data_IF_259420986704
#
_entry.id   IF_259420986704
#
_cell.length_a   1.000
_cell.length_b   1.000
_cell.length_c   1.000
_cell.angle_alpha   90.00
_cell.angle_beta   90.00
_cell.angle_gamma   90.00
#
_symmetry.space_group_name_H-M   'P 1'
#
loop_
_entity.id
_entity.type
_entity.pdbx_description
1 polymer ?
#
# COMPACT_ATOMS: atom_id res chain seq x y z
N UNK A 1 10.97 12.30 -48.60
CA UNK A 1 12.21 11.58 -48.23
C UNK A 1 12.31 10.06 -47.36
N UNK A 2 11.76 9.53 -48.43
CA UNK A 2 11.75 7.75 -47.87
C UNK A 2 13.09 6.67 -48.49
N UNK A 3 14.39 7.20 -48.22
CA UNK A 3 15.69 6.49 -48.88
C UNK A 3 15.80 5.66 -48.08
N UNK A 4 16.07 5.88 -46.51
CA UNK A 4 16.37 5.14 -45.74
C UNK A 4 15.64 3.37 -45.15
N UNK A 5 14.97 3.60 -45.77
CA UNK A 5 14.44 2.21 -45.50
C UNK A 5 14.18 1.03 -46.52
N UNK A 6 14.33 1.40 -47.86
CA UNK A 6 14.22 0.84 -49.30
C UNK A 6 15.62 -0.63 -49.35
N UNK A 7 16.79 -0.17 -48.53
CA UNK A 7 18.23 -0.49 -48.62
C UNK A 7 18.59 -1.60 -48.02
N UNK A 8 17.79 -2.29 -46.99
CA UNK A 8 18.06 -2.81 -45.89
C UNK A 8 17.58 -4.57 -45.96
N UNK A 9 18.54 -4.99 -45.75
CA UNK A 9 17.99 -6.74 -46.28
C UNK A 9 17.18 -7.46 -44.26
N UNK A 10 17.33 -6.52 -43.38
CA UNK A 10 16.88 -7.05 -42.01
C UNK A 10 15.69 -5.96 -42.10
N UNK A 11 14.90 -6.53 -41.25
CA UNK A 11 13.64 -5.89 -40.03
C UNK A 11 14.46 -4.59 -39.76
N UNK A 12 13.53 -3.26 -39.40
CA UNK A 12 13.90 -2.20 -39.35
C UNK A 12 13.84 -1.96 -37.53
N UNK A 13 14.23 -2.02 -36.82
CA UNK A 13 13.86 -1.72 -35.48
C UNK A 13 14.56 -0.43 -35.19
N UNK A 14 13.56 0.25 -34.82
CA UNK A 14 13.42 1.74 -34.17
C UNK A 14 14.34 2.13 -32.74
N UNK A 15 15.13 2.93 -33.10
CA UNK A 15 16.02 2.82 -31.87
C UNK A 15 15.01 3.32 -31.02
N UNK A 16 15.42 3.14 -29.68
CA UNK A 16 14.38 3.54 -28.46
C UNK A 16 14.50 4.99 -28.41
N UNK A 17 13.25 5.36 -28.54
CA UNK A 17 13.21 7.38 -28.52
C UNK A 17 13.65 7.98 -27.21
N UNK A 18 14.17 8.40 -26.92
CA UNK A 18 14.58 9.44 -25.38
C UNK A 18 13.27 9.83 -24.75
N UNK A 19 12.88 9.19 -23.93
CA UNK A 19 11.30 10.13 -23.23
C UNK A 19 11.60 11.21 -22.69
N UNK A 20 10.29 11.63 -22.27
CA UNK A 20 10.60 12.91 -21.21
C UNK A 20 11.69 13.39 -20.36
N UNK A 21 12.18 13.92 -19.81
CA UNK A 21 13.63 13.53 -18.85
C UNK A 21 12.69 14.36 -17.55
N UNK A 22 13.23 13.67 -16.86
CA UNK A 22 12.45 13.41 -15.42
C UNK A 22 12.59 14.68 -14.74
N UNK A 23 11.19 15.17 -13.87
CA UNK A 23 11.65 15.97 -12.97
C UNK A 23 12.43 15.93 -11.57
N UNK A 24 12.50 14.63 -11.26
CA UNK A 24 13.20 13.86 -9.99
C UNK A 24 14.95 13.90 -10.54
N UNK A 25 15.72 13.80 -9.97
CA UNK A 25 16.94 13.57 -9.99
C UNK A 25 17.77 12.26 -8.97
N UNK A 26 18.64 11.54 -9.45
CA UNK A 26 19.18 10.40 -8.57
C UNK A 26 19.11 10.78 -6.30
N UNK A 27 19.67 12.25 -6.63
CA UNK A 27 20.03 12.36 -4.98
C UNK A 27 18.39 12.98 -4.64
N UNK A 28 16.88 13.24 -5.18
CA UNK A 28 15.74 13.44 -4.74
C UNK A 28 15.43 11.74 -4.57
N UNK A 29 15.85 11.07 -5.51
CA UNK A 29 14.82 9.32 -5.58
C UNK A 29 15.83 8.63 -4.56
N UNK A 30 17.00 9.17 -3.99
CA UNK A 30 17.64 8.47 -2.90
C UNK A 30 16.87 9.05 -1.66
N UNK A 31 16.90 10.13 -1.44
CA UNK A 31 15.97 10.84 0.06
C UNK A 31 14.41 10.15 -0.40
N UNK A 32 13.57 10.03 -1.29
CA UNK A 32 12.36 9.53 -0.82
C UNK A 32 12.37 7.88 -0.90
N UNK A 33 13.54 7.52 -1.25
CA UNK A 33 13.49 5.81 -0.59
C UNK A 33 13.95 6.24 0.75
N UNK A 34 15.06 6.98 1.33
CA UNK A 34 15.39 7.12 2.50
C UNK A 34 14.47 7.40 4.19
N UNK A 35 13.18 8.11 3.28
CA UNK A 35 12.04 8.52 4.34
C UNK A 35 11.11 7.09 4.15
N UNK A 36 11.00 6.80 3.01
CA UNK A 36 10.40 5.67 2.93
C UNK A 36 10.66 5.02 3.83
N UNK A 37 12.09 3.87 3.63
CA UNK A 37 12.62 2.88 4.47
C UNK A 37 12.63 3.04 6.12
N UNK A 38 13.33 4.48 5.92
CA UNK A 38 14.01 4.48 7.55
C UNK A 38 13.17 5.37 8.50
N UNK A 39 12.71 6.46 8.02
CA UNK A 39 11.34 7.39 8.87
C UNK A 39 10.23 6.51 8.40
N UNK A 40 9.92 5.36 7.68
CA UNK A 40 8.47 5.06 7.98
C UNK A 40 7.68 6.17 7.00
N UNK A 41 7.69 6.53 6.73
CA UNK A 41 6.98 7.74 6.61
C UNK A 41 5.97 7.20 4.92
N UNK A 42 4.78 7.75 5.02
CA UNK A 42 3.30 7.49 4.08
C UNK A 42 4.18 8.24 2.98
N UNK A 43 3.11 7.99 1.95
CA UNK A 43 3.59 8.73 0.17
C UNK A 43 3.09 10.37 0.28
N UNK A 44 1.86 10.66 1.25
CA UNK A 44 1.67 11.35 1.44
C UNK A 44 2.49 12.33 2.13
N UNK A 45 3.48 11.83 3.32
CA UNK A 45 4.18 12.29 4.60
C UNK A 45 5.14 13.52 3.53
N UNK A 46 5.94 12.16 2.84
CA UNK A 46 7.19 11.93 1.76
C UNK A 46 6.77 13.32 0.76
N UNK A 47 5.57 13.59 -0.06
CA UNK A 47 5.23 14.51 -0.77
C UNK A 47 5.08 15.62 -0.05
N UNK A 48 4.63 16.10 1.21
CA UNK A 48 4.89 17.50 2.15
C UNK A 48 6.49 17.40 2.56
N UNK A 49 6.75 16.71 2.43
CA UNK A 49 8.30 16.51 3.51
C UNK A 49 9.33 16.86 2.24
N UNK A 50 8.86 16.54 1.15
CA UNK A 50 9.91 17.21 -0.17
C UNK A 50 9.88 18.63 -1.16
N UNK A 51 10.96 18.97 -0.84
CA UNK A 51 11.19 20.36 -1.19
C UNK A 51 10.50 20.59 -2.73
N UNK A 52 10.80 19.20 -3.14
CA UNK A 52 9.81 19.64 -4.70
C UNK A 52 8.56 19.54 -4.77
N UNK A 53 7.86 20.11 -5.70
CA UNK A 53 6.51 19.93 -6.28
C UNK A 53 6.38 18.83 -6.74
N UNK A 54 6.30 17.77 -6.35
CA UNK A 54 6.17 16.13 -6.84
C UNK A 54 4.78 15.99 -6.43
N UNK A 55 4.03 15.27 -7.21
CA UNK A 55 2.61 14.49 -6.83
C UNK A 55 2.98 13.26 -6.32
N UNK A 56 1.97 12.71 -5.07
CA UNK A 56 2.15 11.81 -4.70
C UNK A 56 2.30 10.55 -5.69
N UNK A 57 1.81 10.06 -7.06
CA UNK A 57 1.85 9.50 -7.80
C UNK A 57 3.54 9.24 -8.11
N UNK A 58 4.11 10.19 -8.45
CA UNK A 58 5.98 10.47 -8.75
C UNK A 58 6.53 9.85 -7.50
N UNK A 59 6.33 10.33 -6.12
CA UNK A 59 6.88 9.55 -5.21
C UNK A 59 6.78 7.72 -5.34
N UNK A 60 5.39 7.52 -5.20
CA UNK A 60 4.79 6.25 -5.71
C UNK A 60 6.00 5.27 -6.70
N UNK A 61 5.79 5.70 -7.78
CA UNK A 61 6.49 5.30 -8.80
C UNK A 61 8.27 5.48 -8.51
N UNK A 62 8.69 6.19 -7.58
CA UNK A 62 10.13 6.18 -7.64
C UNK A 62 10.59 5.32 -6.29
N UNK A 63 9.29 5.17 -5.65
CA UNK A 63 9.54 4.15 -4.13
C UNK A 63 9.21 2.30 -5.41
N UNK A 64 8.22 2.27 -5.99
CA UNK A 64 8.56 0.84 -6.95
C UNK A 64 9.45 0.66 -7.66
N UNK A 65 10.25 1.72 -8.35
CA UNK A 65 11.25 1.93 -9.55
C UNK A 65 12.43 1.31 -8.70
N UNK A 66 12.43 1.41 -7.76
CA UNK A 66 13.63 1.21 -6.67
C UNK A 66 14.27 0.02 -6.40
N UNK A 67 12.78 -1.04 -6.79
CA UNK A 67 13.01 -2.92 -7.11
C UNK A 67 13.20 -3.10 -5.33
N UNK A 68 13.45 -2.36 -4.22
CA UNK A 68 13.97 -2.69 -3.03
C UNK A 68 13.23 -2.95 -1.78
N UNK A 69 11.71 -1.94 -2.17
CA UNK A 69 10.50 -1.68 -1.31
C UNK A 69 9.42 -1.94 -1.91
N UNK A 70 8.66 -2.97 -1.01
CA UNK A 70 7.49 -3.36 -0.72
C UNK A 70 6.33 -2.14 -0.61
N UNK A 71 5.43 -1.86 -0.76
CA UNK A 71 3.96 -1.21 -0.09
C UNK A 71 3.49 -2.04 0.44
N UNK A 72 3.57 -2.01 2.39
CA UNK A 72 2.81 -2.52 3.34
C UNK A 72 1.62 -1.02 3.66
N UNK A 73 0.55 -2.06 3.22
CA UNK A 73 -0.41 -1.64 3.65
C UNK A 73 -1.01 -1.62 5.34
N UNK A 74 -0.51 -1.10 6.38
CA UNK A 74 -1.17 -0.71 7.70
C UNK A 74 -2.65 -1.57 8.01
N UNK A 75 -2.18 -2.37 8.66
CA UNK A 75 -3.42 -3.02 9.07
C UNK A 75 -4.19 -1.89 10.12
N UNK A 76 -5.70 -1.37 9.92
CA UNK A 76 -6.48 -0.83 10.59
C UNK A 76 -6.76 -1.23 11.58
N UNK A 77 -6.17 -2.10 12.74
CA UNK A 77 -6.31 -2.70 13.93
C UNK A 77 -5.61 -2.02 15.28
N UNK A 78 -6.03 -1.39 16.01
CA UNK A 78 -6.23 -1.01 17.39
C UNK A 78 -4.86 -1.57 17.60
N UNK A 79 -3.98 -1.06 18.08
CA UNK A 79 -2.55 -1.84 18.67
C UNK A 79 -2.99 -2.69 20.25
N UNK A 80 -2.90 -3.70 20.12
CA UNK A 80 -3.16 -4.66 21.23
C UNK A 80 -2.52 -4.14 22.68
N UNK A 81 -2.84 -3.88 23.78
CA UNK A 81 -1.73 -3.92 24.53
C UNK A 81 -1.48 -5.13 25.35
N UNK A 82 -0.31 -5.37 25.83
CA UNK A 82 0.33 -6.13 26.44
C UNK A 82 -0.91 -6.99 26.57
N UNK A 83 -2.01 -6.04 28.47
CA UNK A 83 -2.73 -6.62 28.65
C UNK A 83 -3.99 -7.63 27.84
N UNK A 84 -4.55 -7.04 26.40
CA UNK A 84 -5.23 -7.17 25.88
C UNK A 84 -4.73 -8.80 25.11
N UNK A 85 -3.16 -8.50 24.94
CA UNK A 85 -2.84 -10.47 24.06
C UNK A 85 -2.79 -10.99 25.15
N UNK A 86 -2.38 -10.74 26.67
CA UNK A 86 -2.48 -11.82 27.71
C UNK A 86 -4.05 -12.54 27.86
N UNK A 87 -4.76 -11.73 28.10
CA UNK A 87 -6.61 -11.87 28.29
C UNK A 87 -7.06 -12.96 27.28
N UNK A 88 -6.91 -12.46 25.89
CA UNK A 88 -7.40 -13.49 24.82
C UNK A 88 -6.52 -14.68 24.79
N UNK A 89 -5.72 -14.61 24.98
CA UNK A 89 -4.68 -15.80 24.52
C UNK A 89 -4.89 -17.02 25.72
N UNK A 90 -5.55 -16.22 27.05
CA UNK A 90 -5.53 -17.10 28.58
C UNK A 90 -7.14 -17.37 27.92
N UNK A 91 -7.87 -16.68 27.09
CA UNK A 91 -9.28 -17.06 26.93
C UNK A 91 -9.44 -18.18 25.66
N UNK A 92 -8.80 -17.55 24.78
CA UNK A 92 -8.36 -18.83 23.35
C UNK A 92 -7.91 -20.37 24.30
N UNK A 93 -6.72 -20.14 24.92
CA UNK A 93 -6.20 -21.43 25.50
C UNK A 93 -7.50 -22.30 26.84
N UNK A 94 -8.63 -21.56 27.10
CA UNK A 94 -9.13 -21.93 27.77
C UNK A 94 -10.47 -22.79 27.41
N UNK A 95 -11.09 -21.83 25.84
CA UNK A 95 -11.96 -22.18 25.74
C UNK A 95 -11.56 -23.58 24.02
N UNK A 96 -9.77 -23.67 23.86
CA UNK A 96 -9.88 -24.13 22.41
C UNK A 96 -10.09 -25.96 22.63
N UNK A 97 -10.20 -25.99 23.79
CA UNK A 97 -10.90 -27.64 23.74
C UNK A 97 -12.63 -27.63 24.64
N UNK A 98 -13.57 -26.90 24.47
CA UNK A 98 -14.59 -26.16 24.87
C UNK A 98 -15.44 -27.60 24.02
N UNK A 99 -15.26 -28.09 22.82
CA UNK A 99 -15.88 -29.31 22.10
C UNK A 99 -17.17 -28.91 22.15
N UNK A 100 -18.65 -29.72 22.79
CA UNK A 100 -20.02 -30.13 22.76
C UNK A 100 -20.71 -28.94 23.19
N UNK A 101 -19.90 -28.06 24.19
CA UNK A 101 -20.06 -26.92 24.89
C UNK A 101 -20.60 -25.64 24.62
N UNK A 102 -19.75 -25.40 23.12
CA UNK A 102 -19.91 -24.70 22.55
C UNK A 102 -21.49 -24.36 21.75
N UNK A 103 -22.56 -25.74 21.42
CA UNK A 103 -23.46 -25.89 21.38
C UNK A 103 -24.56 -24.97 22.49
N UNK A 104 -24.14 -24.94 23.71
CA UNK A 104 -25.15 -24.01 24.88
C UNK A 104 -24.76 -22.72 24.32
N UNK A 105 -23.76 -22.06 23.93
CA UNK A 105 -23.09 -20.82 23.76
C UNK A 105 -24.17 -20.41 22.33
N UNK A 106 -24.20 -18.54 22.92
CA UNK A 106 -25.37 -17.86 21.88
C UNK A 106 -24.25 -17.08 22.48
N UNK A 107 -24.12 -16.58 20.80
CA UNK A 107 -23.11 -15.20 20.45
C UNK A 107 -24.19 -14.04 20.27
N UNK A 108 -24.00 -13.23 20.38
CA UNK A 108 -24.85 -11.99 20.05
C UNK A 108 -23.73 -10.18 20.20
N UNK A 109 -24.08 -9.84 19.38
CA UNK A 109 -23.10 -8.87 19.06
C UNK A 109 -24.34 -7.24 18.48
N UNK A 110 -23.63 -6.21 18.95
CA UNK A 110 -24.92 -4.63 18.73
C UNK A 110 -24.25 -4.58 17.41
N UNK A 111 -24.92 -4.34 16.35
CA UNK A 111 -24.08 -3.57 15.03
C UNK A 111 -25.69 -2.73 15.53
N UNK A 112 -25.22 -1.85 15.49
CA UNK A 112 -25.65 -0.28 15.60
C UNK A 112 -26.01 -0.12 14.03
N UNK A 113 -28.16 -0.37 13.98
CA UNK A 113 -28.60 -0.53 12.78
C UNK A 113 -28.44 1.33 12.15
N UNK A 114 -28.34 1.50 10.90
CA UNK A 114 -28.52 3.06 10.19
C UNK A 114 -29.85 2.29 9.93
N UNK A 115 -30.63 3.33 10.95
CA UNK A 115 -32.44 3.36 10.64
C UNK A 115 -32.49 3.45 9.37
N UNK A 116 -33.17 2.50 8.87
CA UNK A 116 -33.64 2.20 7.40
C UNK A 116 -34.88 2.42 7.89
N UNK A 117 -35.40 3.79 7.36
CA UNK A 117 -36.43 4.41 7.55
C UNK A 117 -37.41 3.74 6.44
N UNK A 118 -38.35 3.15 6.89
CA UNK A 118 -39.15 2.23 6.36
C UNK A 118 -40.84 3.10 6.11
N UNK A 119 -40.09 4.29 5.08
CA UNK A 119 -41.40 5.53 5.15
C UNK A 119 -41.62 5.32 3.31
N UNK A 120 -42.25 4.68 2.63
CA UNK A 120 -42.39 4.03 1.20
C UNK A 120 -42.96 3.24 0.65
N UNK A 121 -44.52 2.80 1.19
CA UNK A 121 -45.92 2.18 0.57
C UNK A 121 -46.42 3.61 0.34
#
# INVERSE_FOLDING_TARGET
>A
MIYGVLTRKTPYEPKPRSGRPRVTDIRSDRRIQRMASSQKMLVREITGASRFQISKNTVHRRIIESGYMVLAKMARLLPLSKLHISKRLQWARNHMSYGDKWMAVLFSDEKNGTSIDLTGI
#
